data_IF_200458898497
#
_entry.id   IF_200458898497
#
_cell.length_a   1.000
_cell.length_b   1.000
_cell.length_c   1.000
_cell.angle_alpha   90.00
_cell.angle_beta   90.00
_cell.angle_gamma   90.00
#
_symmetry.space_group_name_H-M   'P 1'
#
loop_
_entity.id
_entity.type
_entity.pdbx_description
1 polymer ?
#
# COMPACT_ATOMS: atom_id res chain seq x y z
N UNK A 1 -2.93 11.62 27.70
CA UNK A 1 -2.98 11.70 29.30
C UNK A 1 -1.79 11.08 29.62
N UNK A 2 -1.86 11.68 31.08
CA UNK A 2 0.10 11.17 31.57
C UNK A 2 0.28 9.63 31.82
N UNK A 3 -1.30 8.34 31.52
CA UNK A 3 -1.19 7.07 31.13
C UNK A 3 -0.36 6.52 29.89
N UNK A 4 -1.32 7.55 28.66
CA UNK A 4 -0.72 7.09 27.66
C UNK A 4 0.94 7.57 28.00
N UNK A 5 1.65 8.48 28.02
CA UNK A 5 2.69 9.02 27.72
C UNK A 5 3.61 7.79 28.62
N UNK A 6 3.02 7.15 29.87
CA UNK A 6 3.76 6.30 30.43
C UNK A 6 4.07 4.88 29.65
N UNK A 7 2.56 4.75 28.96
CA UNK A 7 2.33 3.78 27.80
C UNK A 7 3.46 3.79 26.65
N UNK A 8 3.80 4.93 26.10
CA UNK A 8 4.72 5.19 25.23
C UNK A 8 6.13 5.25 25.47
N UNK A 9 5.91 5.45 27.03
CA UNK A 9 7.52 5.64 27.10
C UNK A 9 7.91 4.20 27.47
N UNK A 10 7.24 3.23 28.00
CA UNK A 10 7.46 1.87 27.98
C UNK A 10 7.66 0.89 27.18
N UNK A 11 6.78 1.11 25.75
CA UNK A 11 6.97 0.37 24.38
C UNK A 11 8.25 1.19 23.66
N UNK A 12 8.26 2.20 23.74
CA UNK A 12 9.58 3.04 23.27
C UNK A 12 11.20 2.25 24.02
N UNK A 13 10.81 1.99 25.31
CA UNK A 13 12.06 1.26 25.99
C UNK A 13 11.94 -0.19 25.75
N UNK A 14 10.54 -0.74 25.15
CA UNK A 14 10.56 -2.14 24.86
C UNK A 14 11.24 -2.60 23.51
N UNK A 15 11.26 -1.74 22.55
CA UNK A 15 11.44 -1.56 20.95
C UNK A 15 12.60 -0.84 21.32
N UNK A 16 13.66 -0.47 21.65
CA UNK A 16 14.74 -0.43 22.15
C UNK A 16 15.89 -1.50 22.38
N UNK A 17 15.23 -2.59 22.52
CA UNK A 17 15.82 -3.31 23.15
C UNK A 17 15.83 -5.09 22.09
N UNK A 18 17.22 -4.92 21.30
CA UNK A 18 17.26 -5.86 20.40
C UNK A 18 16.59 -6.95 20.75
N UNK A 19 17.06 -8.20 21.60
CA UNK A 19 16.58 -9.12 21.67
C UNK A 19 14.99 -9.70 21.69
N UNK A 20 14.36 -9.07 22.50
CA UNK A 20 12.76 -8.35 22.19
C UNK A 20 11.77 -8.53 21.04
N UNK A 21 12.73 -7.30 19.90
CA UNK A 21 12.13 -7.03 18.81
C UNK A 21 12.34 -8.40 17.81
N UNK A 22 13.86 -8.86 18.18
CA UNK A 22 14.36 -10.11 16.92
C UNK A 22 13.30 -11.32 17.32
N UNK A 23 12.81 -11.19 18.49
CA UNK A 23 12.20 -12.61 19.18
C UNK A 23 10.71 -12.31 19.47
N UNK A 24 10.47 -11.46 18.98
CA UNK A 24 8.82 -11.63 19.55
C UNK A 24 7.46 -12.30 19.44
N UNK A 25 7.95 -12.79 18.07
CA UNK A 25 6.64 -13.82 17.37
C UNK A 25 6.76 -15.17 18.96
N UNK A 26 8.35 -15.12 18.54
CA UNK A 26 8.63 -16.89 19.72
C UNK A 26 8.37 -16.13 21.37
N UNK A 27 8.19 -15.18 21.37
CA UNK A 27 7.98 -14.47 22.66
C UNK A 27 6.58 -14.34 23.14
N UNK A 28 5.95 -13.61 22.17
CA UNK A 28 3.97 -13.74 22.13
C UNK A 28 3.77 -15.09 22.04
N UNK A 29 4.33 -16.44 21.48
CA UNK A 29 3.36 -17.68 21.52
C UNK A 29 3.83 -18.36 22.60
N UNK A 30 5.22 -17.99 23.15
CA UNK A 30 5.61 -18.35 24.65
C UNK A 30 4.27 -17.94 25.65
N UNK A 31 4.18 -17.02 25.56
CA UNK A 31 3.44 -15.67 26.24
C UNK A 31 2.08 -16.59 26.45
N UNK A 32 1.59 -16.66 25.42
CA UNK A 32 0.23 -17.36 25.17
C UNK A 32 0.13 -18.55 25.48
N UNK A 33 1.02 -19.74 25.51
CA UNK A 33 1.15 -21.23 26.15
C UNK A 33 1.48 -20.90 27.52
N UNK A 34 1.98 -19.84 28.49
CA UNK A 34 2.19 -19.89 29.32
C UNK A 34 1.00 -19.26 30.16
N UNK A 35 0.23 -18.31 30.06
CA UNK A 35 -0.18 -16.92 30.59
C UNK A 35 -1.88 -17.36 30.12
N UNK A 36 -1.65 -18.12 29.19
CA UNK A 36 -3.17 -17.95 28.16
C UNK A 36 -3.60 -16.60 27.20
N UNK A 37 -4.36 -16.75 26.38
CA UNK A 37 -4.56 -16.07 25.23
C UNK A 37 -5.15 -14.68 25.79
N UNK A 38 -6.03 -14.95 27.26
CA UNK A 38 -6.70 -13.76 27.48
C UNK A 38 -5.81 -12.71 28.30
N UNK A 39 -4.90 -13.15 29.19
CA UNK A 39 -4.03 -12.62 29.92
C UNK A 39 -2.67 -11.81 29.25
N UNK A 40 -2.47 -12.86 28.17
CA UNK A 40 -1.32 -12.45 27.17
C UNK A 40 -2.39 -11.73 26.04
N UNK A 41 -2.97 -11.48 25.79
CA UNK A 41 -3.88 -10.79 25.07
C UNK A 41 -3.80 -8.91 25.86
N UNK A 42 -4.46 -9.21 26.89
CA UNK A 42 -4.98 -8.12 27.81
C UNK A 42 -3.27 -7.36 27.96
N UNK A 43 -2.26 -8.02 28.58
CA UNK A 43 -0.92 -6.75 28.38
C UNK A 43 -0.27 -6.49 26.92
N UNK A 44 -0.80 -7.45 25.87
CA UNK A 44 0.06 -6.80 24.74
C UNK A 44 -1.21 -5.18 24.23
N UNK A 45 -2.55 -5.29 24.69
CA UNK A 45 -3.80 -4.39 24.46
C UNK A 45 -2.87 -3.39 25.30
N UNK A 46 -2.23 -3.26 26.60
CA UNK A 46 -1.98 -2.42 27.33
C UNK A 46 -0.53 -1.54 27.30
N UNK A 47 -0.19 -2.22 25.94
CA UNK A 47 1.67 -1.95 25.94
C UNK A 47 1.37 -1.91 24.66
N UNK A 48 2.10 -2.63 23.55
CA UNK A 48 2.21 -2.79 21.98
C UNK A 48 1.42 -2.11 21.25
N UNK A 49 0.03 -3.13 21.05
CA UNK A 49 -1.23 -2.98 20.71
C UNK A 49 -2.07 -1.54 20.64
N UNK A 50 -1.93 -1.24 21.96
CA UNK A 50 -2.97 -0.20 22.32
C UNK A 50 -2.06 0.87 22.00
N UNK A 51 -0.78 0.96 22.06
CA UNK A 51 0.18 2.37 21.51
C UNK A 51 -0.13 2.20 19.74
N UNK A 52 -0.14 1.03 19.26
CA UNK A 52 0.05 1.47 17.49
C UNK A 52 -1.48 1.14 16.62
N UNK A 53 -1.53 0.38 17.35
CA UNK A 53 -3.51 -0.02 17.18
C UNK A 53 -4.64 0.72 17.72
N UNK A 54 -5.77 1.59 16.25
CA UNK A 54 -6.49 2.17 16.95
C UNK A 54 -8.30 1.83 17.28
N UNK A 55 -7.82 0.10 16.90
CA UNK A 55 -8.81 -0.15 17.66
C UNK A 55 -9.14 -1.85 17.12
N UNK A 56 -9.80 -2.58 17.91
CA UNK A 56 -10.02 -4.26 17.52
C UNK A 56 -11.56 -3.77 16.61
N UNK A 57 -12.51 -2.81 16.79
CA UNK A 57 -13.47 -2.84 16.31
C UNK A 57 -13.75 -1.68 15.49
N UNK A 58 -14.75 -1.69 14.80
CA UNK A 58 -14.90 -0.41 13.87
C UNK A 58 -15.31 1.03 15.16
N UNK A 59 -16.25 0.40 15.88
CA UNK A 59 -16.93 1.52 16.91
C UNK A 59 -15.48 2.25 17.61
N UNK A 60 -14.87 1.02 18.15
CA UNK A 60 -13.14 1.76 18.43
C UNK A 60 -12.40 2.31 17.67
N UNK A 61 -12.15 2.60 16.10
CA UNK A 61 -11.63 2.80 15.16
C UNK A 61 -12.09 4.24 14.87
N UNK A 62 -13.86 4.74 14.70
CA UNK A 62 -14.25 5.59 14.60
C UNK A 62 -14.17 6.34 16.13
N UNK A 63 -14.21 6.05 17.22
CA UNK A 63 -13.64 6.65 18.38
C UNK A 63 -12.71 7.04 18.24
N UNK A 64 -11.27 6.50 18.11
CA UNK A 64 -10.06 6.86 17.76
C UNK A 64 -9.55 8.12 16.85
N UNK A 65 -10.42 8.08 15.47
CA UNK A 65 -10.50 8.77 14.44
C UNK A 65 -11.25 10.18 14.83
N UNK A 66 -12.20 10.08 15.81
CA UNK A 66 -12.47 11.59 16.04
C UNK A 66 -12.08 12.10 16.78
N UNK A 67 -11.45 11.53 17.68
CA UNK A 67 -10.56 12.28 18.50
C UNK A 67 -9.68 12.60 18.08
N UNK A 68 -8.24 11.96 17.14
CA UNK A 68 -7.30 12.74 16.27
C UNK A 68 -7.99 13.64 15.82
N UNK A 69 -9.48 13.51 14.72
CA UNK A 69 -9.82 14.88 14.18
C UNK A 69 -9.81 16.24 15.23
N UNK A 70 -10.47 15.54 16.51
CA UNK A 70 -10.21 16.92 17.47
C UNK A 70 -9.21 17.39 17.88
N UNK A 71 -7.76 17.23 17.55
CA UNK A 71 -7.09 17.52 17.49
C UNK A 71 -5.95 17.59 16.59
N UNK A 72 -6.72 17.86 15.66
CA UNK A 72 -6.69 18.58 14.23
C UNK A 72 -5.44 17.75 13.70
N UNK A 73 -5.52 16.42 13.11
CA UNK A 73 -5.02 15.35 13.20
C UNK A 73 -5.73 14.61 11.92
N UNK A 74 -5.16 14.21 10.70
CA UNK A 74 -6.13 13.09 9.96
C UNK A 74 -5.70 12.21 10.15
N UNK A 75 -5.87 11.07 10.66
CA UNK A 75 -5.49 9.39 10.84
C UNK A 75 -5.53 8.82 8.97
N UNK A 76 -4.74 8.42 8.50
CA UNK A 76 -4.75 7.85 7.23
C UNK A 76 -4.65 5.93 8.02
N UNK A 77 -5.65 5.69 7.79
CA UNK A 77 -6.13 4.20 8.26
C UNK A 77 -5.75 2.42 7.57
N UNK A 78 -4.81 2.29 8.25
CA UNK A 78 -4.15 1.36 7.28
C UNK A 78 -5.21 -0.35 8.06
N UNK A 79 -5.95 -0.28 6.85
CA UNK A 79 -6.93 -1.48 7.34
C UNK A 79 -6.46 -2.73 6.52
N UNK A 80 -5.88 -4.12 7.20
CA UNK A 80 -5.56 -5.03 7.21
C UNK A 80 -7.12 -5.30 6.29
N UNK A 81 -7.28 -5.82 5.00
CA UNK A 81 -8.16 -6.37 4.70
C UNK A 81 -9.40 -6.70 4.96
N UNK A 82 -10.16 -6.96 5.90
CA UNK A 82 -11.60 -7.32 6.06
C UNK A 82 -12.69 -5.97 6.08
N UNK A 83 -13.57 -6.44 5.52
CA UNK A 83 -15.04 -5.62 5.23
C UNK A 83 -15.41 -4.17 4.77
N UNK A 84 -16.29 -3.74 4.88
CA UNK A 84 -16.68 -2.52 4.40
C UNK A 84 -17.37 -1.54 4.97
N UNK A 85 -16.72 -0.63 5.07
CA UNK A 85 -17.38 0.14 6.08
C UNK A 85 -18.45 1.33 5.82
N UNK A 86 -19.49 0.89 6.32
CA UNK A 86 -20.77 1.61 6.48
C UNK A 86 -20.62 3.36 6.40
N UNK A 87 -21.41 3.51 5.85
CA UNK A 87 -21.56 5.00 5.15
C UNK A 87 -21.79 5.88 6.69
N UNK A 88 -20.95 7.10 6.55
CA UNK A 88 -21.09 8.79 7.16
C UNK A 88 -19.33 9.80 6.66
N UNK A 89 -20.00 10.96 6.44
CA UNK A 89 -19.38 12.02 6.58
C UNK A 89 -18.81 12.60 5.64
N UNK A 90 -19.65 13.57 4.63
CA UNK A 90 -18.77 14.30 3.80
C UNK A 90 -18.23 15.48 4.28
N UNK A 91 -16.92 15.49 4.37
CA UNK A 91 -16.23 16.78 4.10
C UNK A 91 -14.92 16.54 4.54
N UNK A 92 -14.02 16.28 3.67
CA UNK A 92 -12.10 16.10 3.92
C UNK A 92 -11.59 15.62 2.67
N UNK A 93 -10.66 15.74 2.47
CA UNK A 93 -9.38 14.20 1.73
C UNK A 93 -9.22 13.67 2.29
N UNK A 94 -10.35 12.36 2.41
CA UNK A 94 -10.05 11.07 2.61
C UNK A 94 -8.78 10.03 2.04
N UNK A 95 -8.08 9.18 3.06
CA UNK A 95 -7.11 8.50 2.02
C UNK A 95 -7.26 7.59 2.76
N UNK A 96 -6.64 6.24 1.92
CA UNK A 96 -7.24 4.65 2.14
C UNK A 96 -5.79 4.21 1.76
N UNK A 97 -4.89 3.34 2.64
CA UNK A 97 -4.25 2.66 1.79
C UNK A 97 -4.38 1.15 1.11
N UNK A 98 -3.83 1.07 -0.11
CA UNK A 98 -3.91 0.12 -1.11
C UNK A 98 -2.96 -0.71 -1.14
N UNK A 99 -2.68 -2.00 -1.20
CA UNK A 99 -1.89 -3.49 -1.30
C UNK A 99 -1.86 -3.54 -2.64
N UNK A 100 -1.47 -3.47 -3.60
CA UNK A 100 -1.94 -4.21 -5.35
C UNK A 100 -1.89 -5.52 -5.17
N UNK A 101 -1.17 -6.49 -4.29
CA UNK A 101 -1.02 -7.84 -3.94
C UNK A 101 -2.02 -8.42 -3.44
N UNK A 102 -3.60 -7.58 -2.65
CA UNK A 102 -4.19 -8.10 -2.23
C UNK A 102 -5.87 -8.15 -3.68
N UNK A 103 -5.32 -7.20 -4.60
CA UNK A 103 -5.90 -7.20 -5.72
C UNK A 103 -5.24 -8.44 -7.34
N UNK A 104 -4.44 -8.37 -7.00
CA UNK A 104 -3.65 -9.17 -7.81
C UNK A 104 -2.37 -10.06 -7.39
N UNK A 105 -2.23 -11.57 -7.73
CA UNK A 105 -0.96 -12.22 -7.20
C UNK A 105 0.50 -11.65 -7.70
N UNK A 106 0.79 -12.14 -6.45
CA UNK A 106 2.34 -11.97 -6.41
C UNK A 106 3.32 -12.63 -7.70
N UNK A 107 2.81 -13.57 -8.55
CA UNK A 107 3.13 -14.47 -9.64
C UNK A 107 3.11 -13.45 -10.81
N UNK A 108 1.69 -13.02 -10.92
CA UNK A 108 1.33 -11.86 -12.23
C UNK A 108 2.66 -10.58 -12.12
N UNK A 109 2.69 -9.70 -10.38
CA UNK A 109 3.02 -8.86 -10.69
C UNK A 109 5.00 -8.99 -10.98
N UNK A 110 5.54 -10.72 -10.50
CA UNK A 110 6.78 -10.94 -10.97
C UNK A 110 7.11 -10.63 -12.07
N UNK A 111 5.77 -11.78 -12.85
CA UNK A 111 5.98 -11.86 -14.68
C UNK A 111 6.11 -10.62 -15.46
N UNK A 112 5.53 -9.66 -15.07
CA UNK A 112 5.25 -7.73 -15.52
C UNK A 112 6.31 -7.33 -15.08
N UNK A 113 7.40 -7.60 -13.71
CA UNK A 113 8.11 -6.70 -13.95
C UNK A 113 9.57 -7.12 -14.40
N UNK A 114 9.36 -8.86 -15.09
CA UNK A 114 10.39 -9.16 -15.42
C UNK A 114 10.38 -8.78 -16.96
N UNK A 115 9.17 -8.54 -17.89
CA UNK A 115 9.14 -7.74 -18.95
C UNK A 115 9.49 -6.46 -18.84
N UNK A 116 8.99 -5.47 -17.89
CA UNK A 116 9.03 -4.24 -17.94
C UNK A 116 10.63 -3.74 -18.29
N UNK A 117 11.16 -5.14 -17.21
CA UNK A 117 12.18 -4.36 -17.10
C UNK A 117 13.60 -4.73 -18.06
N UNK A 118 13.09 -5.81 -18.93
CA UNK A 118 13.87 -6.08 -20.26
C UNK A 118 14.18 -4.54 -21.51
N UNK A 119 15.43 -4.48 -21.97
CA UNK A 119 15.27 -3.58 -22.98
C UNK A 119 14.67 -3.63 -23.99
N UNK A 120 14.14 -2.88 -24.50
CA UNK A 120 13.13 -2.20 -25.82
C UNK A 120 11.62 -3.22 -25.23
N UNK A 121 11.25 -2.97 -23.90
CA UNK A 121 9.74 -3.70 -23.60
C UNK A 121 9.19 -3.53 -24.46
N UNK A 122 8.17 -4.24 -24.57
CA UNK A 122 6.81 -3.70 -25.95
C UNK A 122 6.26 -2.74 -25.55
N UNK A 123 5.43 -2.08 -26.40
CA UNK A 123 4.52 -0.80 -26.40
C UNK A 123 3.55 -1.58 -25.53
N UNK A 124 3.01 -2.65 -25.95
CA UNK A 124 1.56 -3.28 -25.32
C UNK A 124 1.59 -3.12 -23.41
N UNK A 125 2.76 -2.97 -22.90
CA UNK A 125 2.48 -2.68 -21.18
C UNK A 125 2.58 -1.00 -21.20
N UNK A 126 1.82 -0.32 -22.09
CA UNK A 126 1.83 1.31 -21.44
C UNK A 126 0.64 1.29 -20.57
N UNK A 127 0.66 2.34 -19.72
CA UNK A 127 -0.02 2.89 -18.87
C UNK A 127 -2.07 2.98 -19.65
N UNK A 128 -1.62 3.90 -20.66
CA UNK A 128 -2.73 4.20 -21.81
C UNK A 128 -3.62 3.02 -22.31
N UNK A 129 -2.96 1.88 -22.71
CA UNK A 129 -3.35 0.90 -23.18
C UNK A 129 -4.42 0.19 -22.10
N UNK A 130 -3.68 -0.09 -21.12
CA UNK A 130 -4.32 -1.05 -19.83
C UNK A 130 -5.09 0.11 -19.07
N UNK A 131 -5.33 1.55 -19.70
CA UNK A 131 -6.82 2.30 -19.02
C UNK A 131 -7.72 2.06 -20.20
N UNK A 132 -7.36 2.11 -21.84
CA UNK A 132 -8.62 2.06 -22.48
C UNK A 132 -8.94 0.83 -22.23
N UNK A 133 -8.26 -0.28 -21.91
CA UNK A 133 -8.63 -1.82 -22.05
C UNK A 133 -9.44 -1.98 -20.40
N UNK A 134 -9.84 -0.79 -19.17
CA UNK A 134 -10.58 -1.10 -18.38
C UNK A 134 -11.77 0.03 -18.47
N UNK A 135 -11.88 0.92 -19.54
CA UNK A 135 -12.58 1.57 -19.64
C UNK A 135 -13.93 0.68 -20.51
N UNK A 136 -13.41 0.49 -21.76
CA UNK A 136 -13.53 -0.14 -22.90
C UNK A 136 -14.65 -2.02 -22.10
N UNK A 137 -13.86 -1.98 -21.33
CA UNK A 137 -14.20 -3.74 -20.66
C UNK A 137 -13.60 -4.68 -21.87
N UNK A 138 -13.05 -4.26 -23.08
CA UNK A 138 -11.98 -5.64 -23.53
C UNK A 138 -11.48 -6.22 -23.21
N UNK A 139 -11.26 -7.81 -23.25
CA UNK A 139 -9.63 -8.58 -23.37
C UNK A 139 -8.52 -7.78 -23.49
N UNK A 140 -7.75 -7.52 -22.71
CA UNK A 140 -6.71 -7.62 -23.00
C UNK A 140 -5.83 -8.47 -23.38
N UNK A 141 -4.69 -8.55 -24.07
CA UNK A 141 -4.12 -9.24 -24.95
C UNK A 141 -2.70 -8.83 -24.97
N UNK A 142 -1.65 -9.63 -23.93
CA UNK A 142 -0.24 -9.07 -23.78
C UNK A 142 0.46 -10.24 -24.27
N UNK A 143 1.26 -10.26 -25.48
CA UNK A 143 2.25 -11.28 -26.44
C UNK A 143 2.85 -11.74 -25.31
N UNK A 144 3.23 -11.24 -24.38
CA UNK A 144 4.50 -11.79 -23.19
C UNK A 144 3.75 -12.46 -21.90
N UNK A 145 2.27 -12.55 -22.37
CA UNK A 145 1.87 -13.28 -21.26
C UNK A 145 0.88 -14.47 -21.74
N UNK A 146 0.69 -15.97 -21.07
CA UNK A 146 0.59 -16.78 -21.49
C UNK A 146 -1.37 -16.73 -21.37
N UNK A 147 -2.22 -16.90 -21.71
CA UNK A 147 -3.94 -16.70 -21.96
C UNK A 147 -3.99 -16.56 -20.30
N UNK A 148 -3.84 -17.47 -19.19
CA UNK A 148 -4.26 -17.15 -17.87
C UNK A 148 -3.81 -16.29 -17.23
N UNK A 149 -2.32 -15.81 -17.18
CA UNK A 149 -1.95 -14.63 -17.11
C UNK A 149 -2.62 -13.61 -17.39
N UNK A 150 -3.16 -13.72 -19.16
CA UNK A 150 -3.62 -12.65 -19.57
C UNK A 150 -5.19 -12.22 -18.62
N UNK A 151 -6.08 -13.61 -18.45
CA UNK A 151 -7.27 -13.42 -17.98
C UNK A 151 -7.08 -12.68 -16.63
N UNK A 152 -5.93 -13.46 -15.59
CA UNK A 152 -5.75 -12.62 -14.63
C UNK A 152 -5.59 -11.45 -14.72
N UNK A 153 -4.72 -10.57 -15.46
CA UNK A 153 -4.32 -9.56 -15.62
C UNK A 153 -5.66 -8.79 -15.88
N UNK A 154 -6.66 -8.65 -16.78
CA UNK A 154 -7.54 -8.52 -16.85
C UNK A 154 -8.18 -8.93 -15.57
N UNK A 155 -8.63 -9.49 -15.04
CA UNK A 155 -9.44 -9.46 -13.72
C UNK A 155 -8.87 -8.82 -12.74
N UNK A 156 -7.57 -8.55 -12.60
CA UNK A 156 -7.12 -7.72 -11.58
C UNK A 156 -7.06 -6.15 -11.92
N UNK A 157 -7.03 -5.64 -13.40
CA UNK A 157 -7.59 -4.43 -14.09
C UNK A 157 -8.74 -4.20 -13.45
N UNK A 158 -9.86 -5.23 -13.87
CA UNK A 158 -11.53 -4.64 -13.58
C UNK A 158 -11.71 -4.56 -12.07
N UNK A 159 -11.18 -5.40 -11.13
CA UNK A 159 -11.24 -4.93 -9.72
C UNK A 159 -10.54 -4.03 -8.94
N UNK A 160 -9.03 -3.12 -9.72
CA UNK A 160 -8.59 -2.21 -9.73
C UNK A 160 -9.79 -0.90 -10.18
N UNK A 161 -10.15 -1.08 -11.50
CA UNK A 161 -11.24 -0.26 -11.52
C UNK A 161 -12.27 0.08 -10.36
N UNK A 162 -12.91 -0.61 -10.34
CA UNK A 162 -14.36 -0.81 -9.55
C UNK A 162 -13.83 -0.47 -8.18
N UNK A 163 -12.64 -0.57 -7.92
CA UNK A 163 -12.13 -0.24 -6.37
C UNK A 163 -11.91 1.37 -6.42
N UNK A 164 -10.81 1.98 -7.82
CA UNK A 164 -11.02 3.42 -7.95
C UNK A 164 -12.17 4.46 -7.82
N UNK A 165 -13.20 3.81 -8.96
CA UNK A 165 -14.63 4.42 -9.09
C UNK A 165 -15.50 4.56 -7.50
N UNK A 166 -15.55 3.15 -6.98
CA UNK A 166 -16.08 3.62 -5.24
C UNK A 166 -15.55 4.39 -4.79
N UNK A 167 -13.99 4.28 -4.48
CA UNK A 167 -13.19 5.64 -3.45
C UNK A 167 -13.63 6.76 -4.03
N UNK A 168 -13.64 6.88 -5.42
CA UNK A 168 -13.97 8.34 -5.92
C UNK A 168 -14.72 9.04 -5.24
N UNK A 169 -16.40 7.66 -5.48
CA UNK A 169 -17.95 8.36 -5.19
C UNK A 169 -17.72 8.50 -3.68
N UNK A 170 -16.94 7.82 -3.23
CA UNK A 170 -16.97 7.86 -1.59
C UNK A 170 -15.73 9.56 -1.45
N UNK A 171 -15.42 10.00 -2.14
CA UNK A 171 -14.21 11.00 -2.13
C UNK A 171 -12.83 10.77 -0.95
N UNK A 172 -13.11 9.49 -1.52
CA UNK A 172 -11.73 8.94 -0.90
C UNK A 172 -10.79 8.47 -2.03
N UNK A 173 -9.01 8.75 -1.92
CA UNK A 173 -8.20 8.67 -2.14
C UNK A 173 -7.39 7.99 -2.06
N UNK A 174 -6.84 6.80 -2.98
CA UNK A 174 -6.52 5.95 -2.76
C UNK A 174 -4.75 6.10 -2.76
N UNK A 175 -3.93 5.55 -1.26
CA UNK A 175 -2.32 5.23 -1.41
C UNK A 175 -2.04 4.28 -1.90
N UNK A 176 -1.29 4.19 -2.81
CA UNK A 176 -0.77 2.51 -2.98
C UNK A 176 0.68 2.79 -2.50
N UNK A 177 0.54 1.16 -1.79
CA UNK A 177 1.70 1.13 -0.96
C UNK A 177 2.62 0.42 -1.76
N UNK A 178 4.38 0.88 -1.76
CA UNK A 178 5.37 0.00 -2.17
C UNK A 178 5.52 -0.94 -1.36
N UNK A 179 5.77 -2.37 -2.00
CA UNK A 179 6.43 -3.26 -1.44
C UNK A 179 7.26 -3.97 -1.58
N UNK A 180 7.56 -5.16 -2.16
CA UNK A 180 8.94 -5.42 -2.72
C UNK A 180 9.65 -4.67 -3.83
N UNK A 181 10.79 -4.56 -3.61
CA UNK A 181 11.80 -4.17 -4.98
C UNK A 181 11.40 -4.80 -6.03
N UNK A 182 11.25 -6.77 -6.14
CA UNK A 182 11.04 -7.23 -7.27
C UNK A 182 9.65 -6.86 -8.42
N UNK A 183 8.35 -6.66 -7.42
CA UNK A 183 7.53 -6.33 -7.94
C UNK A 183 7.10 -5.17 -8.24
N UNK A 184 7.67 -4.05 -7.30
CA UNK A 184 7.65 -2.63 -7.33
C UNK A 184 7.25 -2.09 -9.08
N UNK A 185 8.21 -2.53 -9.77
CA UNK A 185 8.08 -1.69 -11.38
C UNK A 185 6.50 -2.46 -11.73
N UNK A 186 5.86 -3.45 -11.40
CA UNK A 186 4.32 -4.05 -11.92
C UNK A 186 3.58 -3.38 -11.04
N UNK A 187 3.47 -2.74 -9.95
CA UNK A 187 2.98 -1.82 -8.98
C UNK A 187 2.24 -0.70 -9.58
N UNK A 188 3.62 0.08 -9.63
CA UNK A 188 4.00 1.44 -10.58
C UNK A 188 3.15 1.84 -11.76
N UNK A 189 3.37 0.44 -12.72
CA UNK A 189 2.32 0.35 -14.28
C UNK A 189 1.09 0.24 -13.44
N UNK A 190 0.75 -0.61 -12.95
CA UNK A 190 -0.82 -0.44 -12.65
C UNK A 190 -1.65 0.53 -11.93
N UNK A 191 -0.57 1.69 -11.09
CA UNK A 191 -0.98 2.86 -10.43
C UNK A 191 -0.87 3.81 -11.75
N UNK A 192 0.35 3.52 -12.86
CA UNK A 192 0.11 4.89 -13.36
C UNK A 192 -1.12 4.45 -14.61
N UNK A 193 -1.47 3.22 -14.91
CA UNK A 193 -2.59 3.24 -15.27
C UNK A 193 -4.32 3.49 -14.86
N UNK A 194 -3.78 3.53 -13.39
CA UNK A 194 -4.93 4.01 -12.74
C UNK A 194 -5.18 5.40 -12.75
N UNK A 195 -3.54 5.84 -12.61
CA UNK A 195 -3.16 7.52 -12.52
C UNK A 195 -4.23 8.39 -14.59
N UNK A 196 -3.36 7.33 -15.32
CA UNK A 196 -4.02 8.05 -16.45
C UNK A 196 -6.02 7.81 -16.41
N UNK A 197 -6.51 7.07 -15.92
CA UNK A 197 -7.93 6.97 -15.97
C UNK A 197 -8.35 7.51 -15.05
N UNK A 198 -7.74 8.23 -13.84
CA UNK A 198 -8.94 8.86 -12.67
C UNK A 198 -8.26 10.12 -11.97
N UNK A 199 -6.91 10.38 -12.63
CA UNK A 199 -5.71 11.55 -12.39
C UNK A 199 -5.99 13.03 -12.81
N UNK A 200 -7.22 13.13 -13.41
CA UNK A 200 -7.41 14.40 -14.26
C UNK A 200 -7.49 15.21 -13.14
N UNK A 201 -6.53 16.65 -13.61
CA UNK A 201 -6.81 17.72 -12.70
C UNK A 201 -7.91 18.42 -12.56
N UNK A 202 -9.14 18.56 -13.70
CA UNK A 202 -10.02 19.09 -14.04
C UNK A 202 -11.31 18.28 -12.64
N UNK A 203 -10.66 17.01 -12.78
CA UNK A 203 -11.45 16.58 -11.15
C UNK A 203 -11.26 16.39 -10.00
N UNK A 204 -10.14 16.89 -9.93
CA UNK A 204 -9.94 17.35 -8.35
C UNK A 204 -8.72 16.05 -8.15
N UNK A 205 -8.20 15.42 -9.42
CA UNK A 205 -7.35 14.79 -9.10
C UNK A 205 -5.83 15.21 -7.89
N UNK A 206 -4.80 14.61 -7.42
CA UNK A 206 -4.61 13.49 -8.04
C UNK A 206 -5.63 12.16 -7.20
N UNK A 207 -6.49 11.17 -7.66
CA UNK A 207 -7.10 10.22 -6.85
C UNK A 207 -6.74 9.26 -6.17
N UNK A 208 -5.30 9.18 -7.66
CA UNK A 208 -4.31 7.71 -7.08
C UNK A 208 -3.10 7.76 -7.08
N UNK A 209 -2.54 7.73 -5.53
CA UNK A 209 -0.57 7.77 -5.45
C UNK A 209 -0.23 6.64 -5.01
N UNK A 210 0.63 7.16 -5.82
CA UNK A 210 1.88 6.25 -5.91
C UNK A 210 3.24 5.99 -4.76
N UNK A 211 3.62 5.15 -3.77
CA UNK A 211 4.49 5.20 -3.17
C UNK A 211 6.21 4.94 -3.95
N UNK A 212 6.93 6.14 -3.72
CA UNK A 212 8.88 6.31 -3.46
C UNK A 212 9.42 5.81 -2.20
N UNK A 213 9.81 4.98 -2.46
CA UNK A 213 10.81 4.39 -1.27
C UNK A 213 12.19 5.23 -1.32
N UNK A 214 12.65 5.75 -0.40
CA UNK A 214 13.69 6.71 -0.60
C UNK A 214 14.73 6.26 -0.60
N UNK A 215 14.90 5.21 0.20
CA UNK A 215 16.33 3.86 0.79
C UNK A 215 16.86 3.10 -0.68
N UNK A 216 16.28 3.37 -1.99
CA UNK A 216 16.59 3.21 -3.16
C UNK A 216 17.55 3.57 -3.78
N UNK A 217 18.38 3.34 -4.51
CA UNK A 217 19.32 4.22 -5.25
C UNK A 217 19.01 5.27 -6.44
N UNK A 218 17.91 4.39 -6.94
CA UNK A 218 17.21 4.88 -7.99
C UNK A 218 16.12 5.70 -8.20
N UNK A 219 15.61 5.70 -6.77
CA UNK A 219 14.26 6.56 -6.54
C UNK A 219 13.93 8.00 -7.01
N UNK A 220 15.02 8.36 -7.13
CA UNK A 220 14.91 10.26 -7.60
C UNK A 220 14.96 9.85 -9.49
N UNK A 221 15.47 9.08 -9.72
CA UNK A 221 15.38 8.88 -11.16
C UNK A 221 13.88 8.74 -11.61
N UNK A 222 13.47 7.28 -10.87
CA UNK A 222 12.00 6.57 -11.25
C UNK A 222 11.11 8.00 -11.15
N UNK A 223 10.93 8.64 -9.71
CA UNK A 223 10.20 9.86 -9.51
C UNK A 223 10.37 11.02 -10.87
N UNK A 224 11.71 11.37 -10.90
CA UNK A 224 11.47 12.25 -12.24
C UNK A 224 10.85 11.97 -13.42
N UNK A 225 11.41 10.78 -13.87
CA UNK A 225 10.52 10.02 -15.12
C UNK A 225 9.27 10.07 -15.04
N UNK A 226 8.42 9.61 -13.92
CA UNK A 226 7.28 9.15 -13.82
C UNK A 226 6.66 11.23 -13.53
N UNK A 227 7.12 11.77 -12.97
CA UNK A 227 6.51 13.06 -12.65
C UNK A 227 6.76 13.79 -13.94
N UNK A 228 7.73 13.87 -15.06
CA UNK A 228 7.56 13.98 -16.23
C UNK A 228 6.59 13.58 -16.89
N UNK A 229 6.13 12.43 -17.01
CA UNK A 229 5.65 11.68 -17.65
C UNK A 229 3.94 12.01 -17.43
N UNK A 230 3.86 12.23 -16.18
CA UNK A 230 2.16 12.58 -15.68
C UNK A 230 2.20 14.13 -16.43
N UNK A 231 3.07 15.33 -16.21
CA UNK A 231 2.82 16.21 -16.40
C UNK A 231 2.78 16.37 -17.91
N UNK A 232 3.34 15.17 -18.90
CA UNK A 232 3.20 15.50 -20.70
C UNK A 232 1.68 14.86 -20.96
N UNK A 233 0.87 14.17 -20.33
CA UNK A 233 -0.01 13.63 -20.27
C UNK A 233 -0.91 14.55 -19.21
N UNK A 234 -0.82 15.30 -19.01
CA UNK A 234 -2.01 16.35 -18.51
C UNK A 234 -2.40 15.84 -17.10
N UNK A 235 -1.46 14.77 -15.99
CA UNK A 235 -2.27 14.49 -15.29
C UNK A 235 -2.05 14.84 -13.83
N UNK A 236 -2.75 14.76 -12.79
CA UNK A 236 -2.42 15.40 -11.08
C UNK A 236 -1.38 14.02 -10.91
N UNK A 237 0.04 14.68 -10.15
CA UNK A 237 0.75 13.57 -9.86
C UNK A 237 1.16 13.46 -8.65
N UNK A 238 0.31 12.24 -8.29
CA UNK A 238 0.28 12.51 -6.29
C UNK A 238 1.51 11.58 -5.68
N UNK A 239 1.71 11.63 -5.07
CA UNK A 239 3.34 11.24 -4.22
C UNK A 239 3.31 10.84 -2.96
N UNK A 240 3.59 9.90 -2.07
CA UNK A 240 3.90 9.09 -1.11
C UNK A 240 5.65 8.79 -1.17
N UNK A 241 6.78 9.63 -0.52
CA UNK A 241 7.38 9.46 -0.19
C UNK A 241 7.48 9.04 1.28
N UNK A 242 8.59 7.39 1.04
CA UNK A 242 8.87 7.16 2.85
C UNK A 242 10.78 6.51 2.41
N UNK A 243 10.73 6.07 3.79
CA UNK A 243 12.04 5.60 3.74
C UNK A 243 12.51 4.44 3.23
N UNK A 244 11.15 3.47 3.01
CA UNK A 244 11.10 2.34 2.71
C UNK A 244 11.38 1.11 4.72
N UNK A 245 10.20 -0.07 3.91
CA UNK A 245 9.88 -0.98 5.37
C UNK A 245 10.81 -2.26 5.17
N UNK A 246 11.11 -2.50 4.02
CA UNK A 246 12.00 -4.07 3.16
C UNK A 246 13.46 -3.97 3.39
N UNK A 247 13.62 -3.06 4.23
CA UNK A 247 15.83 -3.05 4.01
C UNK A 247 16.38 -4.12 4.32
N UNK A 248 16.03 -4.79 5.46
CA UNK A 248 16.83 -5.80 5.99
C UNK A 248 16.28 -7.07 5.14
N UNK A 249 15.52 -7.44 5.22
CA UNK A 249 14.63 -8.57 4.11
C UNK A 249 15.69 -8.75 2.58
N UNK A 250 15.52 -7.19 2.06
CA UNK A 250 16.21 -6.73 0.49
C UNK A 250 17.85 -7.10 0.87
N UNK A 251 18.46 -6.81 1.77
CA UNK A 251 20.34 -6.68 1.99
C UNK A 251 20.33 -8.33 1.71
N UNK A 252 19.61 -9.18 2.64
CA UNK A 252 19.57 -10.69 2.73
C UNK A 252 19.40 -11.64 1.63
N UNK A 253 18.15 -10.72 0.97
CA UNK A 253 18.30 -11.65 -0.58
C UNK A 253 18.76 -11.11 -1.33
N UNK A 254 19.51 -10.17 -1.84
CA UNK A 254 20.59 -9.35 -2.50
C UNK A 254 21.95 -9.87 -2.15
N UNK A 255 22.33 -10.32 -0.63
CA UNK A 255 23.51 -11.12 -0.46
C UNK A 255 23.42 -12.58 -0.84
N UNK A 256 21.89 -13.42 -0.63
CA UNK A 256 22.03 -14.56 -1.33
C UNK A 256 22.27 -14.73 -3.07
N UNK A 257 21.40 -13.29 -3.71
CA UNK A 257 21.50 -13.50 -5.17
C UNK A 257 23.11 -12.72 -5.70
N UNK A 258 24.20 -12.83 -4.83
CA UNK A 258 25.02 -12.03 -5.31
C UNK A 258 24.85 -10.65 -6.03
N UNK A 259 24.19 -10.33 -5.58
CA UNK A 259 23.77 -8.46 -6.59
C UNK A 259 24.24 -7.37 -4.98
N UNK A 260 24.74 -6.32 -5.23
CA UNK A 260 24.68 -5.29 -4.33
C UNK A 260 23.83 -4.51 -3.91
#
# INVERSE_FOLDING_TARGET
TKAELARALLVLRLCAWPPLVTHGLALQAWSQRLLGSRVSGALLRASMYGQFVAGETIEEVKGYVRQMQGLGLRPLLAVPIEEEPDSAAKTGNRLMQLRITALTSIRLCKELTSWIRRPGSSSELSPERLAEAMDSGQSIQVSCLNAEQNQHLQASLNRLHRLAQYARSQHVRLLVDAEYTFINPALSLLVATLAVRWNSPREGGPWVWNTYQAYLQDTHEWLRHDAEAAHKAGLAFGVKLVRGAYLEKERIVARLQGTK
#
